data_IF_292877186875
#
_entry.id   IF_292877186875
#
_cell.length_a   1.000
_cell.length_b   1.000
_cell.length_c   1.000
_cell.angle_alpha   90.00
_cell.angle_beta   90.00
_cell.angle_gamma   90.00
#
_symmetry.space_group_name_H-M   'P 1'
#
loop_
_entity.id
_entity.type
_entity.pdbx_description
1 polymer ?
#
# COMPACT_ATOMS: atom_id res chain seq x y z
N UNK A 1 26.57 45.59 26.41
CA UNK A 1 25.68 44.77 27.37
C UNK A 1 24.30 44.35 27.10
N UNK A 2 23.63 45.41 26.83
CA UNK A 2 22.07 45.66 26.51
C UNK A 2 21.66 44.72 25.22
N UNK A 3 22.51 44.78 24.30
CA UNK A 3 22.12 44.44 23.10
C UNK A 3 22.47 42.90 22.73
N UNK A 4 23.44 42.11 23.50
CA UNK A 4 23.77 40.78 23.72
C UNK A 4 23.14 40.15 24.14
N UNK A 5 22.70 40.81 25.81
CA UNK A 5 20.79 40.46 26.41
C UNK A 5 19.80 40.22 25.76
N UNK A 6 19.49 41.04 25.03
CA UNK A 6 18.46 40.80 23.70
C UNK A 6 18.54 39.97 22.62
N UNK A 7 19.61 39.68 22.25
CA UNK A 7 19.87 38.83 21.14
C UNK A 7 20.26 37.48 21.57
N UNK A 8 20.50 37.05 23.27
CA UNK A 8 20.49 35.89 23.79
C UNK A 8 18.86 35.40 23.83
N UNK A 9 17.89 36.38 24.55
CA UNK A 9 16.93 36.40 24.71
C UNK A 9 16.04 35.62 23.10
N UNK A 10 16.20 36.43 22.67
CA UNK A 10 15.65 35.88 21.46
C UNK A 10 15.94 34.53 20.66
N UNK A 11 17.22 34.38 21.10
CA UNK A 11 17.64 33.40 20.29
C UNK A 11 17.19 31.96 21.69
N UNK A 12 16.92 31.72 22.70
CA UNK A 12 16.57 31.52 23.49
C UNK A 12 14.93 31.07 23.86
N UNK A 13 14.31 32.07 23.13
CA UNK A 13 12.43 31.79 22.68
C UNK A 13 12.88 31.41 21.68
N UNK A 14 13.21 31.13 20.15
CA UNK A 14 13.03 30.60 18.96
C UNK A 14 13.68 29.09 19.08
N UNK A 15 14.46 28.84 20.09
CA UNK A 15 14.99 27.31 20.47
C UNK A 15 14.26 26.89 21.20
N UNK A 16 12.93 27.72 21.92
CA UNK A 16 11.91 27.33 22.94
C UNK A 16 10.77 26.63 21.70
N UNK A 17 10.55 28.00 21.42
CA UNK A 17 9.62 27.35 20.08
C UNK A 17 10.01 26.20 18.93
N UNK A 18 11.35 26.26 18.34
CA UNK A 18 11.62 25.03 17.70
C UNK A 18 11.35 23.71 18.35
N UNK A 19 11.75 23.70 19.54
CA UNK A 19 11.71 22.42 20.37
C UNK A 19 9.94 22.05 20.41
N UNK A 20 8.97 23.34 20.92
CA UNK A 20 7.72 23.27 21.32
C UNK A 20 7.18 22.51 19.57
N UNK A 21 7.48 23.05 18.43
CA UNK A 21 7.29 22.51 17.21
C UNK A 21 7.55 21.11 17.04
N UNK A 22 8.59 21.15 17.42
CA UNK A 22 9.54 19.86 17.17
C UNK A 22 8.79 18.34 17.96
N UNK A 23 8.72 18.80 19.67
CA UNK A 23 8.02 18.09 20.51
C UNK A 23 6.41 18.15 20.70
N UNK A 24 5.63 18.86 19.92
CA UNK A 24 4.03 19.35 19.77
C UNK A 24 3.54 18.49 18.80
N UNK A 25 4.55 18.08 17.89
CA UNK A 25 4.06 17.49 16.48
C UNK A 25 3.13 15.98 16.77
N UNK A 26 2.32 15.87 16.33
CA UNK A 26 1.54 14.24 17.00
C UNK A 26 2.49 13.33 16.30
N UNK A 27 3.18 12.68 16.99
CA UNK A 27 3.90 11.35 16.66
C UNK A 27 2.92 10.48 15.90
N UNK A 28 3.11 10.41 14.90
CA UNK A 28 2.41 9.25 13.86
C UNK A 28 2.21 7.89 14.55
N UNK A 29 1.08 6.87 14.98
CA UNK A 29 1.44 5.49 15.28
C UNK A 29 2.25 4.70 14.73
N UNK A 30 2.41 3.63 15.21
CA UNK A 30 2.90 2.27 14.37
C UNK A 30 1.39 1.75 13.24
N UNK A 31 1.18 2.33 13.26
CA UNK A 31 -0.41 1.56 12.35
C UNK A 31 -0.28 2.64 11.13
N UNK A 32 0.09 4.10 11.29
CA UNK A 32 0.45 5.20 10.29
C UNK A 32 1.02 5.54 10.00
N UNK A 33 2.48 4.76 10.35
CA UNK A 33 4.00 4.89 9.91
C UNK A 33 3.75 3.76 8.39
N UNK A 34 4.34 4.14 7.40
CA UNK A 34 4.51 2.84 6.32
C UNK A 34 6.12 2.53 6.34
N UNK A 35 5.74 1.16 6.48
CA UNK A 35 7.30 0.49 6.79
C UNK A 35 8.05 0.24 5.97
N UNK A 36 9.34 0.03 6.09
CA UNK A 36 10.32 0.04 4.71
C UNK A 36 11.21 -1.05 5.25
N UNK A 37 11.38 -1.83 4.11
CA UNK A 37 11.68 -3.48 3.62
C UNK A 37 13.11 -3.19 3.88
N UNK A 38 14.16 -4.12 4.14
CA UNK A 38 15.29 -4.08 3.17
C UNK A 38 15.98 -3.64 1.90
N UNK A 39 14.72 -4.05 0.90
CA UNK A 39 14.62 -4.04 -0.18
C UNK A 39 14.82 -2.19 -0.96
N UNK A 40 13.49 -1.74 -0.21
CA UNK A 40 13.22 -0.22 0.00
C UNK A 40 14.61 1.08 0.05
N UNK A 41 15.18 -0.18 1.13
CA UNK A 41 16.71 0.66 1.27
C UNK A 41 17.93 0.76 -0.04
N UNK A 42 17.60 -0.35 -1.29
CA UNK A 42 18.29 -0.61 -1.49
C UNK A 42 18.19 0.13 -3.29
N UNK A 43 19.10 0.60 -4.05
CA UNK A 43 18.96 0.98 -5.31
C UNK A 43 18.09 -0.33 -6.24
N UNK A 44 17.05 -0.21 -6.97
CA UNK A 44 16.55 -0.55 -7.74
C UNK A 44 17.63 -1.61 -9.15
N UNK A 45 17.74 -2.99 -9.07
CA UNK A 45 18.74 -3.55 -10.05
C UNK A 45 18.12 -3.24 -11.48
N UNK A 46 19.39 -3.48 -11.78
CA UNK A 46 18.91 -3.00 -13.28
C UNK A 46 18.43 -4.38 -14.55
N UNK A 47 17.40 -4.94 -13.98
CA UNK A 47 16.64 -6.00 -15.04
C UNK A 47 16.82 -6.15 -16.17
N UNK A 48 17.15 -4.73 -16.65
CA UNK A 48 17.50 -5.23 -18.15
C UNK A 48 18.89 -5.49 -18.70
N UNK A 49 19.38 -5.21 -17.86
CA UNK A 49 20.91 -5.99 -17.88
C UNK A 49 21.69 -7.51 -17.58
N UNK A 50 20.28 -7.81 -17.07
CA UNK A 50 20.47 -9.56 -17.02
C UNK A 50 19.75 -10.22 -18.14
N UNK A 51 20.51 -10.84 -18.94
CA UNK A 51 20.27 -11.47 -20.06
C UNK A 51 19.63 -12.73 -20.07
N UNK A 52 20.03 -13.44 -19.03
CA UNK A 52 19.07 -14.96 -18.54
C UNK A 52 18.04 -14.83 -17.94
N UNK A 53 16.48 -15.36 -18.54
CA UNK A 53 15.41 -14.80 -18.25
C UNK A 53 14.92 -15.23 -17.04
N UNK A 54 15.54 -16.89 -16.41
CA UNK A 54 14.82 -17.31 -15.04
C UNK A 54 15.95 -16.68 -13.98
N UNK A 55 17.01 -16.03 -14.57
CA UNK A 55 17.94 -15.32 -13.41
C UNK A 55 17.19 -14.07 -13.05
N UNK A 56 16.71 -13.31 -13.95
CA UNK A 56 16.10 -11.90 -14.39
C UNK A 56 14.93 -12.30 -13.29
N UNK A 57 13.72 -13.31 -13.25
CA UNK A 57 13.11 -13.46 -12.85
C UNK A 57 13.05 -13.37 -11.27
N UNK A 58 14.31 -14.44 -10.93
CA UNK A 58 14.63 -14.73 -9.56
C UNK A 58 14.82 -13.49 -9.02
N UNK A 59 16.13 -12.51 -9.38
CA UNK A 59 16.14 -11.60 -9.11
C UNK A 59 15.09 -10.22 -8.78
N UNK A 60 13.69 -10.52 -10.13
CA UNK A 60 12.92 -9.47 -9.56
C UNK A 60 11.89 -9.81 -8.21
N UNK A 61 12.00 -11.41 -8.19
CA UNK A 61 11.06 -11.48 -7.50
C UNK A 61 11.75 -11.37 -5.83
N UNK A 62 13.03 -11.82 -6.04
CA UNK A 62 13.93 -11.56 -4.77
C UNK A 62 14.00 -10.03 -4.62
N UNK A 63 14.03 -9.28 -5.21
CA UNK A 63 13.45 -7.76 -4.94
C UNK A 63 12.66 -7.24 -4.56
N UNK A 64 11.38 -7.67 -4.90
CA UNK A 64 10.14 -7.42 -4.45
C UNK A 64 9.54 -7.78 -2.99
N UNK A 65 10.12 -9.06 -2.66
CA UNK A 65 9.04 -10.11 -2.32
C UNK A 65 9.17 -9.66 -0.04
N UNK A 66 10.62 -9.06 -0.15
CA UNK A 66 10.55 -8.77 1.28
C UNK A 66 9.41 -7.23 1.08
N UNK A 67 9.53 -6.14 0.68
CA UNK A 67 8.60 -5.60 0.46
C UNK A 67 7.42 -6.03 0.80
N UNK A 68 6.99 -6.74 -0.43
CA UNK A 68 5.43 -7.31 0.23
C UNK A 68 4.93 -8.07 1.05
N UNK A 69 5.89 -8.54 1.63
CA UNK A 69 6.09 -9.25 2.97
C UNK A 69 6.30 -8.14 4.34
N UNK A 70 6.74 -7.19 4.15
CA UNK A 70 6.57 -6.09 5.27
C UNK A 70 5.38 -5.37 4.96
N UNK A 71 4.57 -4.94 3.66
CA UNK A 71 3.34 -4.39 3.81
C UNK A 71 2.49 -4.83 4.53
N UNK A 72 2.37 -6.48 4.13
CA UNK A 72 1.13 -7.38 4.63
C UNK A 72 1.28 -7.40 6.16
N UNK A 73 2.58 -7.20 6.41
CA UNK A 73 2.92 -7.26 8.06
C UNK A 73 2.15 -5.94 8.46
N UNK A 74 2.39 -5.14 8.15
CA UNK A 74 1.70 -4.02 8.28
C UNK A 74 -0.08 -3.89 8.61
N UNK A 75 -0.66 -4.57 7.25
CA UNK A 75 -1.94 -4.67 7.05
C UNK A 75 -2.70 -5.24 8.02
N UNK A 76 -1.60 -6.44 8.63
CA UNK A 76 -1.87 -7.55 9.49
C UNK A 76 -2.13 -6.62 10.99
N UNK A 77 -1.25 -6.03 11.24
CA UNK A 77 -1.29 -4.96 12.43
C UNK A 77 -2.63 -3.85 12.60
N UNK A 78 -2.75 -3.34 11.69
CA UNK A 78 -3.90 -2.69 10.91
C UNK A 78 -5.13 -3.13 11.24
N UNK A 79 -5.12 -4.71 11.09
CA UNK A 79 -6.78 -5.59 11.28
C UNK A 79 -6.74 -5.91 12.17
N UNK A 80 -5.69 -6.12 12.67
CA UNK A 80 -5.33 -6.68 14.78
C UNK A 80 -5.97 -5.94 15.45
N UNK A 81 -5.72 -4.18 14.98
CA UNK A 81 -6.36 -3.32 16.07
C UNK A 81 -7.72 -2.98 15.81
N UNK A 82 -8.11 -3.00 14.35
CA UNK A 82 -9.37 -3.32 14.27
C UNK A 82 -10.23 -4.30 14.92
N UNK A 83 -9.61 -5.47 15.06
CA UNK A 83 -10.27 -6.68 15.99
C UNK A 83 -10.22 -6.40 17.52
N UNK A 84 -9.36 -5.91 17.92
CA UNK A 84 -9.32 -5.48 19.62
C UNK A 84 -9.96 -4.30 19.74
N UNK A 85 -10.58 -3.12 18.38
CA UNK A 85 -11.57 -2.59 19.17
C UNK A 85 -12.75 -3.26 18.96
N UNK A 86 -13.26 -3.92 18.09
CA UNK A 86 -14.23 -4.56 18.09
C UNK A 86 -14.84 -5.51 18.96
N UNK A 87 -13.57 -6.33 20.10
CA UNK A 87 -13.76 -7.21 20.97
C UNK A 87 -14.01 -5.94 22.58
N UNK A 88 -13.31 -4.99 22.15
CA UNK A 88 -13.59 -4.15 23.57
C UNK A 88 -15.43 -3.46 23.36
N UNK A 89 -16.20 -2.94 21.70
CA UNK A 89 -17.18 -2.58 21.68
C UNK A 89 -18.09 -3.85 22.54
N UNK A 90 -17.79 -5.13 22.10
CA UNK A 90 -18.43 -6.14 21.98
C UNK A 90 -18.99 -6.38 23.74
N UNK A 91 -17.75 -6.25 24.10
CA UNK A 91 -17.51 -6.17 25.61
C UNK A 91 -18.01 -5.01 26.56
N UNK A 92 -18.56 -4.08 26.02
CA UNK A 92 -18.82 -2.69 26.51
C UNK A 92 -17.87 -2.19 27.16
N UNK A 93 -16.28 -2.62 26.94
CA UNK A 93 -15.35 -1.59 27.19
C UNK A 93 -15.13 0.21 26.65
N UNK A 94 -14.73 0.68 27.20
CA UNK A 94 -13.94 2.11 26.59
C UNK A 94 -12.91 2.02 25.59
N UNK A 95 -13.58 2.33 24.61
CA UNK A 95 -12.36 3.04 23.59
C UNK A 95 -12.02 4.56 23.85
N UNK A 96 -10.32 4.18 24.07
CA UNK A 96 -9.90 5.61 24.19
C UNK A 96 -9.81 6.58 23.35
N UNK A 97 -9.65 8.00 23.63
CA UNK A 97 -10.06 8.83 22.45
C UNK A 97 -8.47 8.42 21.41
N UNK A 98 -7.28 8.58 22.03
CA UNK A 98 -6.29 8.26 20.93
C UNK A 98 -6.58 6.52 19.84
N UNK A 99 -6.97 5.55 20.39
CA UNK A 99 -7.80 4.66 19.74
C UNK A 99 -8.88 5.06 18.75
N UNK A 100 -9.95 6.27 19.14
CA UNK A 100 -10.92 6.71 18.23
C UNK A 100 -10.62 7.45 17.22
N UNK A 101 -9.53 8.35 17.49
CA UNK A 101 -8.50 8.75 16.54
C UNK A 101 -7.80 8.12 15.58
N UNK A 102 -7.51 6.94 15.82
CA UNK A 102 -6.73 6.12 15.00
C UNK A 102 -8.05 5.11 14.47
N UNK A 103 -8.66 5.08 14.80
CA UNK A 103 -9.89 4.50 14.10
C UNK A 103 -10.38 5.18 12.58
N UNK A 104 -10.97 6.22 12.96
CA UNK A 104 -10.87 7.12 12.08
C UNK A 104 -10.44 7.31 11.00
N UNK A 105 -8.84 7.66 11.50
CA UNK A 105 -7.91 7.60 10.59
C UNK A 105 -7.96 5.75 9.73
N UNK A 106 -7.78 5.03 10.24
CA UNK A 106 -8.23 3.98 9.37
C UNK A 106 -9.61 3.83 8.42
N UNK A 107 -10.90 4.12 9.07
CA UNK A 107 -11.74 4.64 8.15
C UNK A 107 -11.63 5.40 7.03
N UNK A 108 -10.99 6.67 7.39
CA UNK A 108 -10.78 7.55 6.31
C UNK A 108 -9.61 7.05 5.29
N UNK A 109 -8.37 6.22 5.69
CA UNK A 109 -7.52 5.63 4.41
C UNK A 109 -8.08 4.31 3.86
N UNK A 110 -8.83 3.81 4.00
CA UNK A 110 -9.90 2.41 3.47
C UNK A 110 -11.13 3.21 2.95
N UNK A 111 -11.35 4.11 2.86
CA UNK A 111 -13.03 4.44 2.68
C UNK A 111 -14.07 4.29 2.92
N UNK A 112 -14.26 3.51 4.55
CA UNK A 112 -15.45 3.27 5.13
C UNK A 112 -15.52 4.52 6.04
N UNK A 113 -16.91 5.08 5.55
CA UNK A 113 -18.13 5.84 5.95
C UNK A 113 -18.16 6.23 7.49
N UNK A 114 -18.51 7.24 8.19
CA UNK A 114 -18.61 7.08 9.50
C UNK A 114 -20.15 6.91 9.38
N UNK A 115 -20.72 5.89 10.70
CA UNK A 115 -21.68 5.39 11.00
C UNK A 115 -22.20 5.20 12.55
N UNK A 116 -23.51 5.57 12.77
CA UNK A 116 -23.24 5.11 14.17
C UNK A 116 -23.25 3.70 14.81
N UNK A 117 -23.66 2.97 14.10
CA UNK A 117 -23.30 1.28 13.82
C UNK A 117 -22.18 1.47 14.21
N UNK A 118 -20.82 0.95 15.01
CA UNK A 118 -19.91 0.68 15.17
C UNK A 118 -19.54 -0.78 14.76
N UNK A 119 -20.56 -1.74 14.30
CA UNK A 119 -20.41 -3.05 14.10
C UNK A 119 -20.46 -3.28 12.52
N UNK A 120 -21.15 -2.23 12.05
CA UNK A 120 -21.09 -1.65 10.51
C UNK A 120 -19.74 -1.50 9.91
N UNK A 121 -18.98 -0.67 10.57
CA UNK A 121 -17.93 0.06 10.63
C UNK A 121 -16.61 -0.76 10.69
N UNK A 122 -16.82 -1.82 11.58
CA UNK A 122 -15.61 -2.38 12.00
C UNK A 122 -16.39 -4.09 10.70
N UNK A 123 -16.72 -4.68 10.18
CA UNK A 123 -17.05 -5.16 9.72
C UNK A 123 -16.57 -4.56 8.29
N UNK A 124 -17.15 -3.54 7.38
CA UNK A 124 -16.67 -2.72 6.42
C UNK A 124 -14.82 -2.29 6.55
N UNK A 125 -14.23 -2.32 7.93
CA UNK A 125 -13.03 -2.36 7.95
C UNK A 125 -12.29 -3.49 7.74
N UNK A 126 -12.50 -4.73 8.30
CA UNK A 126 -11.61 -6.13 8.32
C UNK A 126 -12.17 -6.35 7.13
N UNK A 127 -13.27 -6.42 5.80
CA UNK A 127 -13.48 -6.92 4.74
C UNK A 127 -12.34 -6.27 4.10
N UNK A 128 -12.12 -4.97 4.16
CA UNK A 128 -11.09 -4.13 3.32
C UNK A 128 -9.60 -4.26 3.72
N UNK A 129 -9.22 -4.12 5.09
CA UNK A 129 -7.92 -4.09 5.96
C UNK A 129 -7.49 -5.92 5.69
N UNK A 130 -6.97 -6.34 4.93
CA UNK A 130 -6.41 -7.89 4.79
C UNK A 130 -5.14 -7.88 3.72
N UNK A 131 -4.66 -8.90 3.64
CA UNK A 131 -3.46 -9.17 2.80
C UNK A 131 -3.80 -9.59 1.38
N UNK A 132 -2.76 -9.40 0.81
CA UNK A 132 -3.33 -9.61 -0.96
C UNK A 132 -2.04 -10.78 -1.02
N UNK A 133 -1.72 -11.84 -1.10
CA UNK A 133 -1.26 -13.04 -1.40
C UNK A 133 -0.05 -12.66 -1.98
N UNK A 134 1.39 -12.84 -1.50
CA UNK A 134 2.75 -12.43 -2.36
C UNK A 134 2.94 -12.55 -3.98
N UNK A 135 2.43 -14.00 -4.11
CA UNK A 135 2.40 -14.56 -5.49
C UNK A 135 1.64 -13.56 -6.33
N UNK A 136 0.06 -12.99 -5.90
CA UNK A 136 -0.25 -12.31 -6.44
C UNK A 136 -0.01 -11.00 -6.85
N UNK A 137 0.89 -10.54 -6.20
CA UNK A 137 1.51 -9.15 -6.20
C UNK A 137 2.68 -9.08 -6.63
N UNK A 138 3.19 -10.44 -6.63
CA UNK A 138 4.50 -10.57 -7.55
C UNK A 138 4.30 -10.49 -8.97
N UNK A 139 3.43 -11.02 -9.66
CA UNK A 139 3.12 -11.42 -10.98
C UNK A 139 2.56 -10.08 -11.11
N UNK A 140 1.70 -9.31 -10.75
CA UNK A 140 0.84 -8.13 -11.19
C UNK A 140 2.39 -7.33 -11.50
N UNK A 141 2.66 -7.08 -10.70
CA UNK A 141 4.05 -6.18 -10.40
C UNK A 141 5.08 -6.58 -11.80
N UNK A 142 5.23 -7.89 -11.90
CA UNK A 142 6.08 -8.40 -13.28
C UNK A 142 5.50 -8.15 -14.30
N UNK A 143 3.87 -8.20 -13.89
CA UNK A 143 3.27 -8.14 -15.45
C UNK A 143 2.94 -6.34 -15.89
N UNK A 144 3.21 -5.42 -15.03
CA UNK A 144 2.76 -4.34 -15.26
C UNK A 144 3.86 -3.25 -15.38
N UNK A 145 5.03 -3.80 -15.16
CA UNK A 145 6.30 -3.12 -15.03
C UNK A 145 7.25 -4.04 -16.28
N UNK A 146 7.15 -4.73 -16.68
CA UNK A 146 7.28 -5.61 -17.81
C UNK A 146 8.65 -5.95 -17.12
N UNK A 147 8.53 -6.73 -15.51
CA UNK A 147 9.81 -7.25 -14.85
C UNK A 147 10.78 -6.56 -14.09
N UNK A 148 10.24 -5.13 -14.18
CA UNK A 148 10.61 -3.85 -13.52
C UNK A 148 11.78 -3.47 -14.82
N UNK A 149 11.80 -3.33 -15.71
CA UNK A 149 12.39 -2.56 -17.03
C UNK A 149 11.98 -1.66 -17.30
N UNK A 150 10.26 -1.49 -17.15
CA UNK A 150 9.64 -0.32 -17.48
C UNK A 150 10.48 1.30 -17.04
N UNK A 151 10.09 2.54 -17.66
CA UNK A 151 10.73 3.53 -17.01
C UNK A 151 10.23 4.06 -16.07
N UNK A 152 8.93 3.69 -15.74
CA UNK A 152 8.15 3.66 -14.50
C UNK A 152 8.27 3.56 -13.52
N UNK A 153 8.69 1.79 -13.44
CA UNK A 153 9.43 1.41 -12.25
C UNK A 153 10.98 1.70 -12.13
N UNK A 154 12.10 1.91 -13.00
CA UNK A 154 12.72 2.40 -12.65
C UNK A 154 12.92 3.51 -12.21
N UNK A 155 12.40 4.47 -12.61
CA UNK A 155 12.73 6.27 -12.33
C UNK A 155 11.65 6.97 -11.36
N UNK A 156 10.33 6.06 -10.74
CA UNK A 156 9.42 6.56 -9.97
C UNK A 156 8.59 5.19 -9.06
N UNK A 157 9.47 4.33 -8.81
CA UNK A 157 9.38 3.37 -8.28
C UNK A 157 7.67 2.61 -8.20
N UNK A 158 7.08 2.78 -9.67
CA UNK A 158 5.61 2.38 -9.73
C UNK A 158 5.94 0.95 -10.70
N UNK A 159 6.05 -0.05 -10.15
CA UNK A 159 5.95 -1.43 -10.21
C UNK A 159 4.40 -1.96 -11.15
N UNK A 160 3.61 -0.89 -10.84
CA UNK A 160 1.70 -1.41 -10.34
C UNK A 160 0.96 -0.70 -11.78
N UNK A 161 1.62 -0.04 -12.56
CA UNK A 161 1.06 0.82 -13.23
C UNK A 161 -0.16 1.96 -12.75
N UNK A 162 -0.01 2.31 -11.41
CA UNK A 162 -0.87 3.01 -11.31
C UNK A 162 -0.90 4.95 -11.42
N UNK A 163 -1.71 5.15 -11.88
CA UNK A 163 -1.98 6.67 -12.01
C UNK A 163 -2.23 7.22 -10.88
N UNK A 164 -2.00 8.72 -11.15
CA UNK A 164 -2.25 9.99 -10.30
C UNK A 164 -3.00 11.07 -11.18
N UNK A 165 -3.88 11.72 -10.43
CA UNK A 165 -4.61 12.93 -11.13
C UNK A 165 -4.89 14.08 -11.19
N UNK A 166 -3.31 14.77 -10.22
CA UNK A 166 -3.32 15.86 -9.88
C UNK A 166 -2.13 16.25 -11.28
N UNK A 167 -1.81 17.35 -11.74
CA UNK A 167 -0.45 17.76 -12.50
C UNK A 167 0.67 18.06 -11.80
N UNK A 168 1.80 17.20 -12.19
CA UNK A 168 3.42 17.26 -12.17
C UNK A 168 2.91 16.12 -10.80
N UNK A 169 2.05 15.18 -10.41
CA UNK A 169 2.29 13.57 -9.60
C UNK A 169 3.17 12.58 -10.02
N UNK A 170 3.59 12.93 -11.43
CA UNK A 170 4.12 11.61 -12.03
C UNK A 170 4.81 12.29 -13.57
N UNK A 171 4.11 11.10 -14.31
CA UNK A 171 5.28 10.80 -15.65
C UNK A 171 4.13 10.81 -16.50
N UNK A 172 4.23 12.35 -17.36
CA UNK A 172 3.23 11.96 -18.93
C UNK A 172 3.38 10.92 -19.64
N UNK A 173 2.31 9.98 -20.04
CA UNK A 173 2.43 9.36 -21.24
C UNK A 173 2.77 10.00 -21.96
N UNK A 174 3.67 8.97 -23.17
CA UNK A 174 4.03 9.50 -24.56
C UNK A 174 2.94 9.43 -25.44
N UNK A 175 1.81 8.70 -25.40
CA UNK A 175 0.74 8.09 -25.74
C UNK A 175 -0.76 8.53 -25.02
N UNK A 176 -1.00 9.83 -24.58
CA UNK A 176 -1.76 9.91 -23.91
C UNK A 176 -3.05 10.65 -24.80
N UNK A 177 -3.93 10.06 -24.83
CA UNK A 177 -5.26 10.70 -25.37
C UNK A 177 -5.45 12.33 -25.17
N UNK A 178 -5.84 13.18 -26.23
CA UNK A 178 -5.75 14.66 -26.13
C UNK A 178 -7.23 14.39 -25.04
N UNK A 179 -6.81 15.35 -24.08
CA UNK A 179 -8.07 15.88 -23.03
C UNK A 179 -7.57 14.94 -21.75
N UNK A 180 -6.75 14.06 -22.14
CA UNK A 180 -6.61 13.16 -20.45
C UNK A 180 -5.71 14.04 -19.67
N UNK A 181 -6.15 14.19 -18.50
CA UNK A 181 -5.39 14.62 -17.65
C UNK A 181 -4.50 13.73 -16.45
N UNK A 182 -4.66 12.51 -17.02
CA UNK A 182 -4.05 11.57 -15.69
C UNK A 182 -2.37 11.63 -15.84
N UNK A 183 -1.47 11.70 -14.96
CA UNK A 183 -0.11 10.87 -15.49
C UNK A 183 0.34 9.65 -14.77
N UNK A 184 1.03 9.00 -14.96
CA UNK A 184 1.56 7.30 -14.10
C UNK A 184 2.34 7.84 -13.00
N UNK A 185 1.34 7.61 -11.95
CA UNK A 185 2.39 8.03 -10.44
C UNK A 185 3.86 8.24 -9.73
N UNK A 186 4.20 8.80 -9.67
CA UNK A 186 5.91 8.89 -8.96
C UNK A 186 5.86 8.50 -7.75
N UNK A 187 6.52 7.78 -7.25
CA UNK A 187 7.01 7.79 -5.59
C UNK A 187 8.00 8.10 -4.91
N UNK A 188 8.19 8.29 -4.11
CA UNK A 188 9.64 8.63 -3.52
C UNK A 188 10.84 7.48 -3.35
N UNK A 189 10.01 6.49 -2.95
CA UNK A 189 10.91 5.29 -2.59
C UNK A 189 9.72 3.66 -3.20
N UNK A 190 9.97 2.62 -2.96
CA UNK A 190 9.76 1.36 -3.16
C UNK A 190 8.43 1.28 -1.90
N UNK A 191 8.65 1.50 -0.94
CA UNK A 191 7.46 1.46 0.10
C UNK A 191 6.03 1.93 0.16
N UNK A 192 6.33 3.70 -0.22
CA UNK A 192 5.34 3.99 -0.63
C UNK A 192 4.51 3.66 -1.89
N UNK A 193 5.39 3.08 -2.81
CA UNK A 193 4.74 2.71 -4.01
C UNK A 193 3.78 1.41 -3.73
N UNK A 194 4.13 0.94 -3.02
CA UNK A 194 3.57 -0.96 -2.74
C UNK A 194 2.70 -0.61 -1.53
N UNK A 195 2.49 0.21 -0.64
CA UNK A 195 1.29 0.49 0.16
C UNK A 195 0.48 1.40 -0.68
N UNK A 196 0.73 2.47 -1.61
CA UNK A 196 -0.21 2.55 -2.27
C UNK A 196 -1.02 1.78 -3.27
N UNK A 197 -0.30 0.75 -4.13
CA UNK A 197 -0.82 -0.30 -4.61
C UNK A 197 -1.61 -1.30 -3.63
N UNK A 198 -1.02 -1.40 -2.47
CA UNK A 198 -2.33 -2.48 -1.75
C UNK A 198 -3.49 -1.92 -1.07
N UNK A 199 -3.13 -0.93 -0.64
CA UNK A 199 -3.87 -0.18 -0.22
C UNK A 199 -5.22 0.81 -1.36
N UNK A 200 -4.71 0.33 -2.63
CA UNK A 200 -5.61 0.68 -3.82
C UNK A 200 -6.63 -0.80 -3.92
N UNK A 201 -5.99 -1.96 -4.03
CA UNK A 201 -6.96 -3.23 -4.32
C UNK A 201 -7.38 -3.52 -3.04
N UNK A 202 -7.01 -2.91 -1.27
CA UNK A 202 -7.90 -2.79 -0.08
C UNK A 202 -9.05 -2.14 -0.36
N UNK A 203 -9.24 -0.87 -1.04
CA UNK A 203 -10.30 0.28 -1.04
C UNK A 203 -10.89 0.62 -1.98
N UNK A 204 -10.67 0.17 -3.14
CA UNK A 204 -11.52 1.16 -4.31
C UNK A 204 -12.19 0.05 -5.05
N UNK A 205 -14.02 0.66 -5.24
CA UNK A 205 -15.00 -0.21 -5.79
C UNK A 205 -14.57 -1.00 -6.65
N UNK A 206 -13.37 -1.15 -7.71
CA UNK A 206 -13.44 -2.32 -9.32
C UNK A 206 -12.83 -3.11 -8.26
N UNK A 207 -12.73 -3.10 -6.60
CA UNK A 207 -11.42 -4.54 -6.75
C UNK A 207 -12.66 -4.97 -5.35
N UNK A 208 -13.93 -5.03 -5.69
CA UNK A 208 -14.94 -5.06 -4.10
C UNK A 208 -14.84 -6.80 -3.97
N UNK A 209 -15.00 -7.22 -5.26
CA UNK A 209 -15.04 -8.86 -5.61
C UNK A 209 -13.67 -9.49 -5.04
N UNK A 210 -12.80 -9.28 -5.89
CA UNK A 210 -11.95 -9.86 -4.92
C UNK A 210 -11.74 -9.66 -3.21
N UNK A 211 -12.15 -8.54 -2.74
CA UNK A 211 -11.84 -8.65 -1.55
C UNK A 211 -13.79 -9.78 -0.55
N UNK A 212 -14.44 -9.51 -1.28
CA UNK A 212 -15.60 -10.75 -1.05
C UNK A 212 -15.07 -12.00 -1.35
N UNK A 213 -14.22 -12.13 -2.68
CA UNK A 213 -13.58 -13.96 -2.03
C UNK A 213 -12.91 -13.97 -1.01
N UNK A 214 -11.97 -12.88 -0.39
CA UNK A 214 -10.90 -13.05 0.37
C UNK A 214 -11.88 -13.04 1.65
N UNK A 215 -12.65 -12.31 2.03
CA UNK A 215 -13.97 -12.70 3.43
C UNK A 215 -14.29 -13.73 3.42
N UNK A 216 -14.86 -14.48 2.36
CA UNK A 216 -15.42 -16.05 2.08
C UNK A 216 -14.43 -16.69 2.44
N UNK A 217 -12.91 -16.49 2.16
CA UNK A 217 -12.08 -17.03 2.27
C UNK A 217 -11.84 -17.55 3.60
N UNK A 218 -11.59 -16.11 4.25
CA UNK A 218 -11.34 -16.00 5.90
C UNK A 218 -12.68 -16.20 6.67
N UNK A 219 -13.74 -16.43 6.23
CA UNK A 219 -15.49 -17.24 6.75
C UNK A 219 -15.23 -18.81 6.84
N UNK A 220 -14.45 -19.28 5.83
CA UNK A 220 -14.26 -20.51 5.76
C UNK A 220 -12.80 -20.93 6.24
N UNK A 221 -12.17 -20.41 7.15
CA UNK A 221 -11.26 -20.95 7.82
C UNK A 221 -10.37 -21.11 6.55
N UNK A 222 -10.03 -21.15 5.19
CA UNK A 222 -9.28 -21.23 4.30
C UNK A 222 -8.07 -20.60 4.08
N UNK A 223 -6.91 -20.84 3.72
CA UNK A 223 -5.74 -20.05 3.23
C UNK A 223 -6.25 -19.08 2.05
N UNK A 224 -5.67 -17.75 2.12
CA UNK A 224 -6.17 -16.75 1.14
C UNK A 224 -5.42 -17.28 0.02
N UNK A 225 -5.99 -17.63 -1.05
CA UNK A 225 -5.31 -18.25 -2.28
C UNK A 225 -5.12 -16.96 -3.47
N UNK A 226 -3.74 -16.69 -3.90
CA UNK A 226 -3.40 -16.35 -4.73
C UNK A 226 -4.24 -16.17 -6.15
N UNK A 227 -4.34 -17.33 -6.63
CA UNK A 227 -4.97 -18.06 -7.73
C UNK A 227 -6.67 -17.92 -7.34
N UNK A 228 -7.49 -17.63 -6.32
CA UNK A 228 -8.74 -17.63 -6.35
C UNK A 228 -9.11 -16.08 -5.94
N UNK A 229 -7.66 -14.96 -5.75
CA UNK A 229 -7.87 -13.53 -5.81
C UNK A 229 -8.22 -13.00 -7.31
N UNK A 230 -7.83 -13.99 -8.11
CA UNK A 230 -7.38 -13.05 -9.92
C UNK A 230 -8.55 -12.83 -10.37
N UNK A 231 -9.88 -14.10 -9.79
CA UNK A 231 -11.48 -13.92 -10.22
C UNK A 231 -11.88 -12.58 -9.79
N UNK A 232 -11.46 -11.88 -8.46
CA UNK A 232 -12.28 -10.64 -8.33
C UNK A 232 -11.33 -9.47 -9.66
N UNK A 233 -10.18 -9.44 -10.09
CA UNK A 233 -9.64 -8.80 -10.83
C UNK A 233 -9.87 -8.36 -12.23
N UNK A 234 -10.82 -8.66 -12.74
CA UNK A 234 -11.35 -8.44 -13.99
C UNK A 234 -11.16 -6.91 -14.29
N UNK A 235 -11.40 -6.15 -13.50
CA UNK A 235 -11.29 -4.64 -13.83
C UNK A 235 -10.36 -3.84 -13.37
N UNK A 236 -9.03 -4.34 -13.18
CA UNK A 236 -7.80 -4.18 -12.86
C UNK A 236 -7.53 -3.73 -14.81
N UNK A 237 -7.33 -4.42 -15.57
CA UNK A 237 -7.53 -4.57 -16.92
C UNK A 237 -8.40 -3.80 -17.78
N UNK A 238 -8.19 -3.42 -18.89
CA UNK A 238 -9.16 -3.28 -20.13
C UNK A 238 -9.16 -4.68 -20.50
N UNK A 239 -8.18 -5.30 -20.48
CA UNK A 239 -8.43 -6.83 -20.66
C UNK A 239 -9.70 -7.95 -20.34
N UNK A 240 -10.08 -7.20 -19.10
CA UNK A 240 -10.97 -8.50 -18.40
C UNK A 240 -10.87 -9.45 -18.03
N UNK A 241 -11.00 -10.62 -18.71
CA UNK A 241 -10.83 -11.86 -18.12
C UNK A 241 -9.80 -12.60 -18.57
N UNK A 242 -9.08 -12.14 -20.00
CA UNK A 242 -7.77 -12.84 -20.27
C UNK A 242 -6.81 -12.14 -19.03
N UNK A 243 -6.75 -10.85 -18.31
CA UNK A 243 -6.05 -10.64 -17.60
C UNK A 243 -5.94 -11.39 -16.53
N UNK A 244 -7.13 -11.73 -16.28
CA UNK A 244 -7.27 -12.89 -15.55
C UNK A 244 -6.68 -14.48 -15.68
N UNK A 245 -6.73 -14.84 -16.80
CA UNK A 245 -5.99 -15.86 -17.39
C UNK A 245 -4.54 -15.86 -17.38
N UNK A 246 -4.14 -14.89 -17.50
CA UNK A 246 -2.77 -14.43 -17.87
C UNK A 246 -2.22 -14.57 -16.41
N UNK A 247 -2.87 -14.09 -15.25
CA UNK A 247 -2.54 -13.96 -13.72
C UNK A 247 -2.20 -15.70 -13.43
N UNK A 248 -3.34 -16.10 -13.59
CA UNK A 248 -3.30 -17.69 -13.31
C UNK A 248 -2.17 -18.08 -13.79
N UNK A 249 -1.61 -18.12 -14.94
CA UNK A 249 -0.89 -18.84 -15.69
C UNK A 249 0.68 -18.17 -15.41
N UNK A 250 0.72 -17.17 -15.07
CA UNK A 250 1.76 -16.48 -14.37
C UNK A 250 1.99 -17.32 -12.77
N UNK A 251 1.48 -17.14 -12.21
CA UNK A 251 1.59 -17.48 -10.72
C UNK A 251 1.84 -18.89 -11.09
N UNK A 252 1.39 -20.30 -11.79
CA UNK A 252 1.49 -21.21 -12.12
C UNK A 252 3.11 -21.62 -12.33
N UNK A 253 3.16 -20.87 -13.28
CA UNK A 253 4.80 -20.97 -14.10
C UNK A 253 5.79 -20.76 -13.52
N UNK A 254 5.70 -19.61 -12.47
CA UNK A 254 6.95 -19.12 -11.79
C UNK A 254 7.03 -19.67 -10.61
N UNK A 255 5.65 -20.21 -10.27
CA UNK A 255 6.21 -20.91 -8.85
C UNK A 255 7.36 -21.34 -7.81
N UNK A 256 7.97 -21.93 -8.51
CA UNK A 256 9.43 -22.46 -8.22
C UNK A 256 10.48 -21.22 -8.28
N UNK A 257 10.04 -20.18 -8.57
CA UNK A 257 11.01 -18.87 -8.86
C UNK A 257 10.94 -17.73 -7.72
N UNK A 258 9.56 -17.84 -7.10
CA UNK A 258 8.82 -17.07 -6.42
C UNK A 258 9.51 -17.46 -5.03
#
# INVERSE_FOLDING_TARGET
MHKLKIISIAITVLLLVVFSVYFLQPQKSEIQEIPQSVSAKQAIPDFAEIKQTTEKKKAFFSYLRPEVETQNAHILLQREFVHGLRAKHIAEEQITESQMEELLWLMKEYRVEENDDLDLVFDKLLTRIDIVPVELVLVQTANESAWGTSRFARKGYNFFGLWCFRKGCGFVPKRRNDGAAHEVAKFDDLSTGMYTYLRNLNRHDAYKEMRAIRKQLRDQMKPISATALTEGLTKYSERGDDYVVELKHMIRTNQDLM
#
